data_IF_453531580960
#
_entry.id   IF_453531580960
#
_cell.length_a   1.000
_cell.length_b   1.000
_cell.length_c   1.000
_cell.angle_alpha   90.00
_cell.angle_beta   90.00
_cell.angle_gamma   90.00
#
_symmetry.space_group_name_H-M   'P 1'
#
loop_
_entity.id
_entity.type
_entity.pdbx_description
1 polymer ?
#
# COMPACT_ATOMS: atom_id res chain seq x y z
N UNK A 1 -37.21 -9.47 -7.61
CA UNK A 1 -35.68 -9.28 -7.03
C UNK A 1 -34.43 -9.46 -8.12
N UNK A 2 -33.30 -9.09 -7.99
CA UNK A 2 -32.32 -9.03 -8.57
C UNK A 2 -31.31 -9.45 -7.43
N UNK A 3 -30.56 -10.26 -7.38
CA UNK A 3 -29.97 -11.06 -6.81
C UNK A 3 -28.27 -10.77 -7.55
N UNK A 4 -27.14 -10.30 -6.79
CA UNK A 4 -25.86 -10.55 -7.24
C UNK A 4 -24.93 -11.47 -6.27
N UNK A 5 -24.53 -12.63 -6.72
CA UNK A 5 -23.90 -13.80 -6.01
C UNK A 5 -22.50 -13.64 -6.35
N UNK A 6 -21.74 -13.81 -5.25
CA UNK A 6 -19.94 -13.77 -5.64
C UNK A 6 -20.24 -11.84 -6.63
N UNK A 7 -19.89 -11.01 -6.02
CA UNK A 7 -20.14 -9.77 -6.88
C UNK A 7 -18.19 -9.68 -7.66
N UNK A 8 -17.98 -9.44 -8.76
CA UNK A 8 -17.00 -8.98 -9.03
C UNK A 8 -17.17 -7.50 -9.61
N UNK A 9 -15.60 -7.04 -9.65
CA UNK A 9 -15.65 -5.57 -10.59
C UNK A 9 -16.65 -5.32 -11.76
N UNK A 10 -15.94 -6.44 -12.52
CA UNK A 10 -17.04 -6.13 -13.98
C UNK A 10 -18.94 -6.20 -13.83
N UNK A 11 -19.48 -6.66 -12.50
CA UNK A 11 -20.48 -6.05 -12.03
C UNK A 11 -21.02 -4.87 -12.03
N UNK A 12 -19.92 -3.78 -11.82
CA UNK A 12 -20.12 -2.92 -11.66
C UNK A 12 -20.77 -1.95 -12.79
N UNK A 13 -22.11 -0.97 -12.27
CA UNK A 13 -23.04 -0.76 -13.71
C UNK A 13 -24.43 -0.24 -13.13
N UNK A 14 -24.94 0.42 -14.36
CA UNK A 14 -26.27 0.63 -13.71
C UNK A 14 -27.17 -0.74 -14.07
N UNK A 15 -28.35 -1.16 -13.12
CA UNK A 15 -29.44 -1.79 -13.38
C UNK A 15 -30.68 -0.88 -13.00
N UNK A 16 -31.46 -1.50 -14.03
CA UNK A 16 -33.07 -0.87 -14.63
C UNK A 16 -33.65 -2.26 -14.40
N UNK A 17 -34.82 -1.68 -13.17
CA UNK A 17 -35.89 -2.69 -12.79
C UNK A 17 -37.00 -1.98 -13.97
N UNK A 18 -37.59 -2.79 -14.38
CA UNK A 18 -38.83 -2.29 -15.53
C UNK A 18 -40.11 -3.15 -14.73
N UNK A 19 -41.14 -2.22 -14.69
CA UNK A 19 -42.06 -2.98 -14.62
C UNK A 19 -43.64 -2.46 -15.80
N UNK A 20 -44.51 -3.34 -16.02
CA UNK A 20 -45.24 -3.21 -17.08
C UNK A 20 -46.49 -3.83 -16.69
N UNK A 21 -47.64 -3.45 -16.70
CA UNK A 21 -48.90 -3.31 -17.29
C UNK A 21 -49.83 -3.02 -17.90
N UNK A 22 -51.26 -3.57 -18.14
CA UNK A 22 -52.40 -3.06 -19.47
C UNK A 22 -52.07 -1.78 -19.53
N UNK A 23 -52.05 -0.40 -18.40
CA UNK A 23 -51.83 0.73 -18.43
C UNK A 23 -50.64 1.49 -18.62
N UNK A 24 -49.29 0.96 -18.69
CA UNK A 24 -48.19 1.49 -19.12
C UNK A 24 -46.91 0.32 -18.62
N UNK A 25 -45.84 1.49 -18.97
CA UNK A 25 -44.45 0.54 -17.96
C UNK A 25 -44.02 1.80 -17.46
N UNK A 26 -43.51 1.68 -16.25
CA UNK A 26 -42.29 2.54 -15.53
C UNK A 26 -41.14 1.63 -15.17
N UNK A 27 -40.12 2.58 -15.25
CA UNK A 27 -38.09 2.25 -14.92
C UNK A 27 -37.80 2.83 -13.71
N UNK A 28 -37.14 1.88 -13.10
CA UNK A 28 -36.52 2.64 -12.01
C UNK A 28 -34.80 1.97 -11.97
N UNK A 29 -34.18 3.00 -12.40
CA UNK A 29 -32.70 3.02 -12.46
C UNK A 29 -31.68 2.80 -11.34
N UNK A 30 -30.72 1.72 -10.75
CA UNK A 30 -29.87 1.53 -9.49
C UNK A 30 -28.77 1.39 -10.07
N UNK A 31 -27.22 2.39 -9.50
CA UNK A 31 -26.07 2.25 -9.56
C UNK A 31 -25.49 1.32 -8.72
N UNK A 32 -24.83 0.22 -9.15
CA UNK A 32 -23.61 -0.79 -8.51
C UNK A 32 -22.84 -0.52 -8.53
N UNK A 33 -21.76 -0.21 -7.39
CA UNK A 33 -20.64 -0.24 -7.45
C UNK A 33 -19.70 -1.08 -6.66
N UNK A 34 -18.93 -1.92 -7.68
CA UNK A 34 -18.02 -2.99 -6.73
C UNK A 34 -16.68 -2.29 -6.25
N UNK A 35 -16.33 -2.39 -4.63
CA UNK A 35 -15.58 -1.87 -4.08
C UNK A 35 -14.58 -3.36 -4.03
N UNK A 36 -12.99 -3.18 -4.38
CA UNK A 36 -11.90 -3.82 -4.36
C UNK A 36 -11.43 -3.64 -2.98
N UNK A 37 -10.69 -4.60 -2.22
CA UNK A 37 -10.31 -4.54 -1.07
C UNK A 37 -8.69 -4.20 -1.62
N UNK A 38 -7.65 -3.25 -0.74
CA UNK A 38 -6.48 -3.00 -1.12
C UNK A 38 -5.42 -4.24 -1.17
N UNK A 39 -4.26 -4.41 -1.78
CA UNK A 39 -3.41 -5.31 -2.03
C UNK A 39 -2.50 -4.56 -2.37
N UNK A 40 -0.95 -4.80 -1.48
CA UNK A 40 0.08 -4.61 -1.97
C UNK A 40 0.98 -5.60 -2.93
N UNK A 41 1.81 -4.62 -3.62
CA UNK A 41 2.39 -5.71 -4.47
C UNK A 41 3.69 -4.79 -4.54
N UNK A 42 4.87 -5.34 -3.51
CA UNK A 42 5.88 -4.42 -3.60
C UNK A 42 6.93 -5.28 -4.22
N UNK A 43 7.94 -5.07 -4.78
CA UNK A 43 9.04 -5.12 -5.16
C UNK A 43 10.40 -5.81 -4.29
N UNK A 44 10.15 -5.07 -3.28
CA UNK A 44 11.02 -4.42 -2.23
C UNK A 44 11.11 -5.66 -1.06
N UNK A 45 12.38 -6.21 -0.84
CA UNK A 45 12.36 -7.57 -0.14
C UNK A 45 12.28 -6.99 1.43
N UNK A 46 12.01 -7.76 2.12
CA UNK A 46 11.16 -7.59 3.38
C UNK A 46 12.27 -7.58 4.64
N UNK A 47 13.61 -7.80 4.15
CA UNK A 47 15.07 -6.81 5.18
C UNK A 47 15.64 -6.62 4.28
N UNK A 48 15.97 -5.50 4.50
CA UNK A 48 17.57 -4.92 3.72
C UNK A 48 18.65 -4.40 4.87
N UNK A 49 19.82 -4.44 4.33
CA UNK A 49 20.95 -3.78 5.07
C UNK A 49 21.88 -2.69 4.04
N UNK A 50 21.60 -1.44 5.08
CA UNK A 50 22.50 -0.04 4.38
C UNK A 50 23.52 0.11 5.35
N UNK A 51 24.46 0.86 4.67
CA UNK A 51 25.76 1.73 5.22
C UNK A 51 24.57 3.09 5.84
N UNK A 52 25.08 3.18 7.05
CA UNK A 52 25.05 4.41 7.88
C UNK A 52 25.36 5.79 6.81
N UNK A 53 24.69 6.72 6.64
CA UNK A 53 24.47 7.91 6.14
C UNK A 53 24.08 7.55 4.38
N UNK A 54 23.72 6.16 4.41
CA UNK A 54 22.98 5.87 2.87
C UNK A 54 21.40 6.22 2.98
N UNK A 55 21.43 6.91 1.63
CA UNK A 55 19.93 6.53 1.40
C UNK A 55 19.17 5.57 0.60
N UNK A 56 18.15 4.90 0.61
CA UNK A 56 17.65 3.24 0.49
C UNK A 56 16.29 3.94 0.20
N UNK A 57 15.49 2.92 -0.84
CA UNK A 57 13.52 3.46 -0.89
C UNK A 57 12.73 1.93 -0.59
N UNK A 58 11.88 2.27 0.22
CA UNK A 58 10.92 1.12 0.38
C UNK A 58 9.59 1.09 -0.42
N UNK A 59 9.01 0.26 -1.67
CA UNK A 59 7.94 0.53 -2.81
C UNK A 59 6.94 -0.07 -1.32
N UNK A 60 5.71 0.44 -1.92
CA UNK A 60 4.59 0.31 -1.38
C UNK A 60 3.56 0.15 -2.47
N UNK A 61 3.73 -0.01 -3.73
CA UNK A 61 2.78 -0.53 -5.14
C UNK A 61 2.03 -0.91 -4.40
N UNK A 62 0.43 -0.42 -4.64
CA UNK A 62 -0.79 -0.71 -4.39
C UNK A 62 -1.82 -1.15 -5.31
N UNK A 63 -2.75 -2.03 -5.29
CA UNK A 63 -3.89 -2.15 -5.95
C UNK A 63 -5.24 -2.27 -5.23
N UNK A 64 -6.36 -1.58 -5.75
CA UNK A 64 -8.01 -1.65 -4.98
C UNK A 64 -8.07 -0.50 -5.63
N UNK A 65 -9.67 -0.89 -5.19
CA UNK A 65 -10.55 0.41 -5.79
C UNK A 65 -12.15 0.49 -4.86
N UNK A 66 -11.95 1.84 -3.79
CA UNK A 66 -11.76 3.10 -4.85
C UNK A 66 -10.12 3.29 -4.34
N UNK A 67 -9.11 3.75 -4.83
CA UNK A 67 -7.99 4.72 -4.81
C UNK A 67 -7.57 4.29 -3.50
N UNK A 68 -6.63 3.34 -2.75
CA UNK A 68 -6.42 3.35 -1.71
C UNK A 68 -5.65 4.49 -1.40
N UNK A 69 -5.73 4.61 0.14
CA UNK A 69 -4.96 5.53 0.89
C UNK A 69 -3.57 4.81 1.59
N UNK A 70 -2.07 5.61 0.98
CA UNK A 70 -1.32 4.76 1.69
C UNK A 70 -0.35 6.15 3.18
N UNK A 71 -0.51 5.03 3.75
CA UNK A 71 -0.16 5.56 5.07
C UNK A 71 1.60 4.90 5.67
N UNK A 72 2.90 5.18 6.41
CA UNK A 72 3.75 4.65 6.55
C UNK A 72 3.77 5.04 8.04
N UNK A 73 4.70 4.13 8.70
CA UNK A 73 5.02 4.11 10.13
C UNK A 73 6.68 3.66 9.96
N UNK A 74 7.36 4.40 10.93
CA UNK A 74 8.58 4.16 11.16
C UNK A 74 8.65 4.02 13.21
N UNK A 75 9.40 2.40 13.35
CA UNK A 75 8.96 1.84 14.28
C UNK A 75 7.51 2.06 15.65
N UNK A 76 6.33 2.14 14.97
CA UNK A 76 5.00 2.27 14.96
C UNK A 76 4.79 3.90 15.14
N UNK A 77 5.69 4.73 14.93
CA UNK A 77 5.35 6.23 14.79
C UNK A 77 5.01 6.74 13.81
N UNK A 78 3.56 7.52 13.16
CA UNK A 78 3.14 7.35 12.24
C UNK A 78 3.84 8.67 11.19
N UNK A 79 4.54 8.25 10.32
CA UNK A 79 5.70 9.51 9.30
C UNK A 79 4.00 10.22 8.78
N UNK A 80 4.39 11.67 9.43
CA UNK A 80 3.91 12.82 8.85
C UNK A 80 4.58 13.11 7.42
N UNK A 81 4.05 13.66 6.67
CA UNK A 81 4.52 14.50 5.02
C UNK A 81 5.82 15.50 5.60
N UNK A 82 5.71 16.20 6.44
CA UNK A 82 6.55 17.49 6.51
C UNK A 82 7.95 16.87 7.34
N UNK A 83 8.39 15.36 7.10
CA UNK A 83 9.49 15.42 8.20
C UNK A 83 10.44 15.29 7.20
N UNK A 84 11.69 16.12 7.73
CA UNK A 84 12.68 16.79 6.72
C UNK A 84 13.63 15.22 5.76
N UNK A 85 13.60 14.25 6.47
CA UNK A 85 14.57 13.05 6.10
C UNK A 85 13.83 11.94 5.45
N UNK A 86 12.14 12.09 4.71
CA UNK A 86 11.26 11.33 4.23
C UNK A 86 10.71 12.16 2.95
N UNK A 87 11.14 11.32 2.09
CA UNK A 87 9.68 11.62 0.90
C UNK A 87 9.06 10.33 0.81
N UNK A 88 8.28 10.94 0.68
CA UNK A 88 7.09 9.90 -0.19
C UNK A 88 6.54 10.39 -1.82
N UNK A 89 6.66 9.22 -2.58
CA UNK A 89 6.32 9.29 -3.83
C UNK A 89 4.98 8.98 -4.02
N UNK A 90 4.40 9.65 -5.30
CA UNK A 90 3.25 9.46 -5.46
C UNK A 90 2.44 8.02 -5.57
N UNK A 91 3.44 7.17 -5.61
CA UNK A 91 2.95 5.74 -5.96
C UNK A 91 3.45 4.97 -4.97
N UNK A 92 3.33 5.70 -3.51
CA UNK A 92 3.49 5.36 -2.21
C UNK A 92 5.23 5.13 -1.95
N UNK A 93 6.40 5.18 -2.63
CA UNK A 93 7.39 4.44 -2.46
C UNK A 93 8.30 5.73 -1.27
N UNK A 94 8.59 4.54 -0.35
CA UNK A 94 9.52 5.61 0.82
C UNK A 94 10.73 5.72 0.40
N UNK A 95 11.05 6.72 0.62
CA UNK A 95 13.00 7.18 0.62
C UNK A 95 13.25 8.19 1.71
N UNK A 96 14.30 7.58 2.18
CA UNK A 96 14.84 7.87 3.78
C UNK A 96 16.42 7.73 3.62
N UNK A 97 16.87 8.66 4.50
CA UNK A 97 18.61 8.27 4.80
C UNK A 97 18.80 7.59 6.08
N UNK A 98 19.78 6.97 6.78
CA UNK A 98 20.06 5.79 7.43
C UNK A 98 20.77 6.75 8.23
N UNK A 99 20.63 7.26 9.21
CA UNK A 99 21.20 8.34 10.54
C UNK A 99 22.37 7.37 11.14
N UNK A 100 22.02 6.41 12.06
CA UNK A 100 22.66 5.53 12.83
C UNK A 100 22.53 4.04 12.61
N UNK A 101 23.69 3.16 13.52
CA UNK A 101 23.37 1.59 13.08
C UNK A 101 22.68 1.25 13.99
N UNK A 102 21.21 0.98 13.66
CA UNK A 102 20.35 0.72 14.41
C UNK A 102 19.01 -0.48 13.43
N UNK A 103 18.54 -0.76 14.07
CA UNK A 103 17.37 -1.97 13.15
C UNK A 103 16.07 -1.14 13.13
N UNK A 104 15.29 -0.63 12.22
CA UNK A 104 14.37 0.07 11.84
C UNK A 104 13.52 -0.32 11.15
N UNK A 105 12.27 -0.70 11.67
CA UNK A 105 11.15 -1.14 11.03
C UNK A 105 10.26 -0.30 10.20
N UNK A 106 10.56 -0.11 9.23
CA UNK A 106 8.96 0.64 8.37
C UNK A 106 8.02 -0.24 8.12
N UNK A 107 6.51 0.64 8.79
CA UNK A 107 5.50 -0.46 8.22
C UNK A 107 4.68 0.39 7.20
N UNK A 108 4.51 -0.18 5.85
CA UNK A 108 3.33 0.65 4.71
C UNK A 108 1.45 0.27 5.47
N UNK A 109 0.61 0.77 5.46
CA UNK A 109 -0.60 -0.10 5.23
C UNK A 109 -0.90 1.25 4.44
N UNK A 110 -2.10 0.29 3.79
CA UNK A 110 -2.76 0.82 2.56
C UNK A 110 -4.29 0.83 3.20
N UNK A 111 -4.99 1.33 2.68
CA UNK A 111 -7.22 1.54 3.50
C UNK A 111 -7.76 2.00 2.09
N UNK A 112 -8.60 1.28 1.92
CA UNK A 112 -10.17 2.06 1.10
C UNK A 112 -11.09 1.23 2.01
N UNK A 113 -12.39 1.88 1.36
CA UNK A 113 -13.45 1.57 1.69
C UNK A 113 -13.74 0.27 1.70
N UNK A 114 -13.64 -1.11 1.16
CA UNK A 114 -13.60 -2.02 1.25
C UNK A 114 -12.28 -2.45 2.44
N UNK A 115 -11.57 -2.31 2.67
CA UNK A 115 -10.62 -2.80 3.10
C UNK A 115 -8.98 -2.25 3.71
N UNK A 116 -8.18 -2.80 3.99
CA UNK A 116 -6.96 -2.38 4.24
C UNK A 116 -5.78 -3.65 4.03
N UNK A 117 -4.68 -3.29 3.92
CA UNK A 117 -3.38 -4.62 4.03
C UNK A 117 -2.47 -3.60 4.36
N UNK A 118 -1.49 -4.34 4.58
CA UNK A 118 0.01 -4.25 5.30
C UNK A 118 1.23 -4.91 5.00
N UNK A 119 2.32 -4.55 4.88
CA UNK A 119 4.00 -5.01 4.99
C UNK A 119 4.88 -4.01 5.87
N UNK A 120 5.51 -4.72 6.18
CA UNK A 120 6.83 -4.42 7.21
C UNK A 120 8.19 -5.21 6.25
N UNK A 121 9.13 -4.43 6.25
CA UNK A 121 10.42 -3.71 6.51
C UNK A 121 11.31 -4.09 7.23
N UNK A 122 12.35 -4.36 7.74
CA UNK A 122 13.26 -4.56 8.37
C UNK A 122 14.74 -3.90 7.93
N UNK A 123 15.19 -2.31 8.57
CA UNK A 123 16.41 -1.84 7.41
C UNK A 123 17.27 -1.74 8.79
N UNK A 124 18.27 -2.91 8.45
CA UNK A 124 19.31 -3.14 9.03
C UNK A 124 20.38 -1.76 9.14
N UNK A 125 20.57 -0.98 9.63
CA UNK A 125 21.75 0.19 9.45
C UNK A 125 22.77 -0.64 9.82
N UNK A 126 24.20 -0.70 9.09
CA UNK A 126 25.15 -0.86 9.72
C UNK A 126 26.11 0.15 9.48
N UNK A 127 27.17 0.68 10.59
CA UNK A 127 28.32 1.30 10.72
C UNK A 127 29.50 0.70 9.56
N UNK A 128 29.69 2.07 9.11
CA UNK A 128 31.42 1.78 8.05
C UNK A 128 32.13 0.35 8.46
N UNK A 129 32.78 0.92 10.01
CA UNK A 129 33.35 -0.49 10.69
C UNK A 129 33.15 -1.03 10.89
N UNK A 130 31.87 -1.66 10.74
CA UNK A 130 31.64 -3.39 10.50
C UNK A 130 31.48 -3.97 9.26
N UNK A 131 31.70 -2.93 8.15
CA UNK A 131 31.06 -3.32 6.83
C UNK A 131 32.72 -3.78 6.69
N UNK A 132 33.97 -3.28 7.25
CA UNK A 132 35.61 -3.86 6.30
C UNK A 132 35.34 -5.46 7.29
N UNK A 133 34.59 -5.48 8.53
CA UNK A 133 35.18 -6.82 8.84
C UNK A 133 34.52 -8.15 7.95
N UNK A 134 33.12 -7.21 7.58
CA UNK A 134 32.10 -8.69 6.84
C UNK A 134 33.17 -8.71 5.54
N UNK A 135 33.71 -7.82 4.65
CA UNK A 135 34.29 -8.18 3.16
C UNK A 135 35.89 -8.89 3.36
N UNK A 136 36.27 -8.67 4.72
CA UNK A 136 37.49 -8.78 4.98
C UNK A 136 37.61 -10.76 5.29
N UNK A 137 36.87 -11.37 5.16
CA UNK A 137 36.66 -12.62 5.35
C UNK A 137 36.10 -13.33 4.33
N UNK A 138 36.63 -12.82 2.94
CA UNK A 138 36.20 -13.11 1.77
C UNK A 138 37.67 -13.36 0.57
N UNK A 139 38.77 -13.59 1.41
CA UNK A 139 39.66 -13.84 0.65
C UNK A 139 40.36 -15.13 1.25
#
# INVERSE_FOLDING_TARGET
ILTVIEARSSDSGIYVCSATNEAGSEQQAYTLEVLVAPKIVSTSPPNISVPVGSSFSLKCGVRGYPEPLISWTRNGDKLAPNNADIIIDEDGTLTTITSSSQVTIYKCTVKNDAGSDEIEYKVYTISERLQWVLGSNSR
#
